data_IF_468889663141
#
_entry.id   IF_468889663141
#
_cell.length_a   1.000
_cell.length_b   1.000
_cell.length_c   1.000
_cell.angle_alpha   90.00
_cell.angle_beta   90.00
_cell.angle_gamma   90.00
#
_symmetry.space_group_name_H-M   'P 1'
#
loop_
_entity.id
_entity.type
_entity.pdbx_description
1 polymer ?
#
# COMPACT_ATOMS: atom_id res chain seq x y z
N UNK A 1 6.85 -1.15 17.06
CA UNK A 1 8.24 -1.54 16.67
C UNK A 1 8.85 -2.29 15.72
N UNK A 2 8.50 -3.62 16.62
CA UNK A 2 8.80 -4.92 15.29
C UNK A 2 8.95 -4.72 13.44
N UNK A 3 7.17 -4.34 13.61
CA UNK A 3 6.42 -4.48 12.74
C UNK A 3 7.36 -3.46 11.32
N UNK A 4 7.73 -2.08 11.82
CA UNK A 4 8.01 -1.01 10.86
C UNK A 4 9.34 -1.45 10.65
N UNK A 5 10.23 -1.90 11.13
CA UNK A 5 11.73 -2.38 11.20
C UNK A 5 11.53 -3.44 10.14
N UNK A 6 10.41 -4.62 10.44
CA UNK A 6 10.84 -5.72 9.37
C UNK A 6 10.52 -5.36 8.22
N UNK A 7 9.44 -4.67 7.90
CA UNK A 7 8.51 -3.35 6.50
C UNK A 7 10.18 -3.58 6.22
N UNK A 8 10.68 -2.54 6.44
CA UNK A 8 12.18 -1.94 5.94
C UNK A 8 13.42 -2.66 5.39
N UNK A 9 13.41 -3.71 6.98
CA UNK A 9 13.94 -4.93 5.95
C UNK A 9 14.29 -5.55 4.99
N UNK A 10 12.01 -5.82 4.76
CA UNK A 10 11.64 -6.58 3.63
C UNK A 10 11.87 -5.59 2.34
N UNK A 11 12.31 -4.23 2.69
CA UNK A 11 12.15 -3.24 1.52
C UNK A 11 13.60 -3.24 1.12
N UNK A 12 14.62 -3.48 1.98
CA UNK A 12 15.97 -3.38 1.56
C UNK A 12 16.39 -5.03 0.69
N UNK A 13 15.50 -5.98 1.19
CA UNK A 13 16.07 -7.61 0.74
C UNK A 13 15.05 -7.55 -0.62
N UNK A 14 13.92 -6.83 -0.77
CA UNK A 14 13.30 -6.78 -2.73
C UNK A 14 14.43 -5.90 -3.02
N UNK A 15 14.38 -4.66 -2.79
CA UNK A 15 15.74 -3.52 -3.63
C UNK A 15 16.84 -4.22 -4.06
N UNK A 16 17.43 -5.16 -3.32
CA UNK A 16 18.79 -5.93 -3.74
C UNK A 16 18.06 -7.59 -4.63
N UNK A 17 17.02 -8.00 -4.35
CA UNK A 17 17.07 -9.24 -5.40
C UNK A 17 16.17 -8.61 -6.43
N UNK A 18 16.11 -7.44 -6.63
CA UNK A 18 15.15 -6.72 -7.65
C UNK A 18 16.28 -5.74 -8.28
N UNK A 19 17.66 -5.69 -8.32
CA UNK A 19 18.28 -4.78 -8.09
C UNK A 19 18.13 -3.42 -8.62
N UNK A 20 17.19 -2.96 -7.51
CA UNK A 20 16.72 -1.81 -7.29
C UNK A 20 17.98 -0.66 -6.62
N UNK A 21 18.02 0.45 -7.18
CA UNK A 21 18.81 1.43 -6.24
C UNK A 21 17.84 2.18 -5.23
N UNK A 22 18.13 1.89 -3.75
CA UNK A 22 17.82 2.74 -2.92
C UNK A 22 18.61 4.08 -2.38
N UNK A 23 18.30 5.09 -3.39
CA UNK A 23 19.40 6.65 -2.97
C UNK A 23 18.01 7.31 -2.85
N UNK A 24 16.95 7.07 -1.82
CA UNK A 24 15.71 8.14 -1.52
C UNK A 24 15.16 7.62 -0.34
N UNK A 25 14.23 7.50 -0.14
CA UNK A 25 13.14 7.48 1.20
C UNK A 25 12.83 6.12 1.28
N UNK A 26 12.78 5.06 2.38
CA UNK A 26 12.62 4.49 2.86
C UNK A 26 12.19 3.93 4.31
N UNK A 27 11.35 5.18 4.78
CA UNK A 27 10.78 5.20 6.23
C UNK A 27 9.61 4.83 6.14
N UNK A 28 8.85 4.16 7.14
CA UNK A 28 7.62 3.65 7.50
C UNK A 28 6.92 4.81 7.67
N UNK A 29 5.85 4.61 6.69
CA UNK A 29 4.38 5.71 6.70
C UNK A 29 3.44 4.81 7.58
N UNK A 30 3.19 5.28 8.90
CA UNK A 30 2.16 4.87 9.70
C UNK A 30 0.90 5.79 9.29
N UNK A 31 -0.39 5.45 8.41
CA UNK A 31 -1.75 5.73 8.14
C UNK A 31 -2.64 5.57 9.13
N UNK A 32 -3.96 6.77 9.32
CA UNK A 32 -4.96 6.19 9.44
C UNK A 32 -5.96 6.66 9.38
N UNK A 33 -6.99 6.20 8.44
CA UNK A 33 -8.36 6.68 7.99
C UNK A 33 -9.22 6.45 8.97
N UNK A 34 -10.02 7.10 9.50
CA UNK A 34 -10.69 7.61 10.70
C UNK A 34 -12.14 6.48 10.30
N UNK A 35 -12.33 6.06 9.34
CA UNK A 35 -13.60 5.92 8.83
C UNK A 35 -14.71 7.44 8.16
N UNK A 36 -15.74 6.84 8.34
CA UNK A 36 -16.77 7.86 8.16
C UNK A 36 -16.49 8.01 6.62
N UNK A 37 -16.44 7.01 5.47
CA UNK A 37 -16.37 7.13 4.38
C UNK A 37 -15.12 7.75 4.05
N UNK A 38 -14.08 7.52 4.75
CA UNK A 38 -12.78 8.30 4.28
C UNK A 38 -12.29 7.31 2.88
N UNK A 39 -11.39 8.17 1.85
CA UNK A 39 -10.98 7.23 1.18
C UNK A 39 -9.95 7.61 0.38
N UNK A 40 -9.24 7.22 -0.66
CA UNK A 40 -8.15 7.78 -1.10
C UNK A 40 -8.19 7.58 -3.06
N UNK A 41 -8.27 8.64 -3.47
CA UNK A 41 -8.82 8.59 -5.10
C UNK A 41 -7.75 8.15 -5.95
N UNK A 42 -7.77 7.58 -7.56
CA UNK A 42 -7.01 6.92 -8.19
C UNK A 42 -5.67 7.85 -8.14
N UNK A 43 -4.50 7.44 -8.28
CA UNK A 43 -3.43 7.62 -8.10
C UNK A 43 -2.39 6.92 -8.09
N UNK A 44 -1.28 7.31 -9.06
CA UNK A 44 0.25 6.50 -8.61
C UNK A 44 1.19 6.91 -7.64
N UNK A 45 1.18 6.53 -6.83
CA UNK A 45 2.40 6.80 -5.70
C UNK A 45 3.82 7.94 -6.33
N UNK A 46 4.33 7.79 -7.58
CA UNK A 46 5.90 8.57 -7.89
C UNK A 46 5.56 8.68 -8.67
N UNK A 47 5.65 10.28 -9.19
CA UNK A 47 5.48 10.87 -10.33
C UNK A 47 7.57 10.83 -11.31
N UNK A 48 7.43 11.82 -12.27
CA UNK A 48 8.62 11.65 -12.83
C UNK A 48 9.80 11.79 -11.98
N UNK A 49 9.26 13.38 -11.20
CA UNK A 49 10.70 13.50 -9.91
C UNK A 49 10.84 12.74 -8.32
N UNK A 50 9.83 12.02 -8.51
CA UNK A 50 10.28 10.75 -7.52
C UNK A 50 10.38 9.44 -7.73
N UNK A 51 11.84 9.28 -7.05
CA UNK A 51 12.61 8.09 -7.50
C UNK A 51 11.99 6.76 -6.87
N UNK A 52 10.98 6.90 -5.82
CA UNK A 52 10.12 5.60 -5.39
C UNK A 52 9.85 4.94 -6.55
N UNK A 53 10.42 3.31 -6.47
CA UNK A 53 10.36 2.27 -7.34
C UNK A 53 9.03 1.91 -7.10
N UNK A 54 8.83 1.14 -5.44
CA UNK A 54 8.02 0.17 -5.02
C UNK A 54 7.52 0.90 -3.85
N UNK A 55 6.61 0.47 -3.48
CA UNK A 55 5.02 0.69 -2.40
C UNK A 55 5.00 -0.71 -1.86
N UNK A 56 5.29 -0.63 -0.15
CA UNK A 56 5.14 -1.72 0.54
C UNK A 56 3.23 -0.99 1.63
N UNK A 57 2.71 -2.06 1.54
CA UNK A 57 1.40 -1.40 2.26
C UNK A 57 1.20 -2.73 3.29
N UNK A 58 1.34 -2.60 4.58
CA UNK A 58 1.23 -3.88 5.91
C UNK A 58 -0.13 -3.06 6.85
N UNK A 59 -0.74 -4.27 6.67
CA UNK A 59 -2.33 -3.95 7.16
C UNK A 59 -2.02 -4.15 8.49
N UNK A 60 -3.07 -3.62 9.53
CA UNK A 60 -2.74 -3.87 10.93
C UNK A 60 -4.23 -3.62 11.60
N UNK A 61 -5.61 -3.90 11.15
CA UNK A 61 -6.76 -3.83 11.13
C UNK A 61 -7.09 -5.34 11.23
N UNK A 62 -7.25 -6.07 12.67
CA UNK A 62 -7.76 -6.99 13.62
C UNK A 62 -9.30 -6.89 13.25
N UNK A 63 -10.34 -8.38 12.94
CA UNK A 63 -11.60 -8.34 12.76
C UNK A 63 -11.81 -7.66 11.64
N UNK A 64 -11.04 -7.35 11.06
CA UNK A 64 -12.06 -6.55 9.49
C UNK A 64 -12.83 -7.65 8.31
N UNK A 65 -14.39 -6.87 8.40
CA UNK A 65 -15.34 -7.43 7.92
C UNK A 65 -15.38 -6.80 6.42
N UNK A 66 -16.44 -6.93 5.61
CA UNK A 66 -16.91 -7.27 4.20
C UNK A 66 -17.49 -5.71 4.67
N UNK A 67 -18.17 -5.29 5.49
CA UNK A 67 -18.98 -3.84 5.62
C UNK A 67 -18.23 -2.61 6.03
N UNK A 68 -16.63 -3.17 6.59
CA UNK A 68 -16.04 -2.15 6.81
C UNK A 68 -15.49 -1.32 5.52
N UNK A 69 -15.54 -1.73 4.67
CA UNK A 69 -15.32 -1.54 3.01
C UNK A 69 -13.38 -1.32 3.25
N UNK A 70 -13.21 0.08 2.74
CA UNK A 70 -11.23 0.34 3.05
C UNK A 70 -10.60 -0.46 2.09
N UNK A 71 -11.01 -1.23 1.18
CA UNK A 71 -10.14 -2.04 0.44
C UNK A 71 -9.02 -1.63 -0.18
N UNK A 72 -8.49 -2.03 -0.83
CA UNK A 72 -7.57 -1.07 -1.90
C UNK A 72 -7.73 -1.90 -2.87
N UNK A 73 -8.05 -1.24 -4.10
CA UNK A 73 -7.82 -1.45 -5.43
C UNK A 73 -7.01 -1.12 -6.13
N UNK A 74 -6.03 -2.08 -7.03
CA UNK A 74 -4.92 -1.89 -7.59
C UNK A 74 -5.03 -2.39 -9.10
N UNK A 75 -5.04 -1.27 -10.21
CA UNK A 75 -5.27 -1.86 -11.50
C UNK A 75 -4.22 -2.68 -11.79
N UNK A 76 -5.03 -3.79 -12.97
CA UNK A 76 -4.22 -4.79 -12.93
C UNK A 76 -3.92 -4.23 -14.32
N UNK A 77 -2.50 -3.71 -15.25
CA UNK A 77 -1.99 -3.24 -16.24
C UNK A 77 -2.26 -4.08 -17.45
N UNK A 78 -2.30 -5.25 -17.20
CA UNK A 78 -2.62 -5.96 -18.42
C UNK A 78 -4.34 -6.54 -18.98
N UNK A 79 -4.71 -6.81 -17.47
CA UNK A 79 -5.90 -6.85 -18.11
C UNK A 79 -7.23 -5.39 -17.77
N UNK A 80 -6.60 -4.89 -17.43
CA UNK A 80 -7.80 -3.37 -17.39
C UNK A 80 -9.00 -3.50 -16.22
N UNK A 81 -8.65 -4.10 -15.02
CA UNK A 81 -9.79 -4.38 -14.11
C UNK A 81 -9.06 -4.31 -12.82
N UNK A 82 -9.65 -3.59 -12.23
CA UNK A 82 -9.69 -3.59 -10.27
C UNK A 82 -9.18 -5.14 -9.59
N UNK A 83 -8.14 -5.85 -9.04
CA UNK A 83 -7.58 -6.21 -8.09
C UNK A 83 -7.64 -5.79 -6.59
N UNK A 84 -8.73 -6.25 -5.86
CA UNK A 84 -8.60 -6.21 -4.22
C UNK A 84 -8.04 -6.61 -3.19
N UNK A 85 -7.71 -5.84 -2.33
CA UNK A 85 -6.94 -6.42 -1.48
C UNK A 85 -7.47 -6.04 0.08
N UNK A 86 -8.40 -6.84 0.81
CA UNK A 86 -8.77 -6.29 1.90
C UNK A 86 -7.85 -5.99 2.95
N UNK A 87 -7.98 -5.46 4.00
CA UNK A 87 -6.93 -4.75 4.75
C UNK A 87 -7.12 -5.00 5.73
N UNK A 88 -6.79 -6.51 5.91
CA UNK A 88 -6.89 -7.38 7.12
C UNK A 88 -5.39 -7.81 7.82
N UNK A 89 -5.73 -7.60 9.07
CA UNK A 89 -4.19 -7.63 10.05
C UNK A 89 -3.60 -9.19 9.06
N UNK A 90 -2.22 -8.17 8.78
CA UNK A 90 -0.79 -9.44 8.17
C UNK A 90 -0.64 -9.03 7.21
N UNK A 91 -2.23 -8.50 5.94
CA UNK A 91 -1.77 -8.48 4.56
C UNK A 91 -1.10 -7.56 4.01
N UNK A 92 -0.43 -7.92 3.11
CA UNK A 92 1.02 -7.06 2.48
C UNK A 92 0.81 -6.80 1.11
N UNK A 93 0.68 -5.80 0.29
CA UNK A 93 0.46 -5.29 -1.14
C UNK A 93 1.79 -4.66 -1.06
N UNK A 94 2.18 -5.33 -2.23
CA UNK A 94 3.89 -4.95 -3.02
C UNK A 94 3.61 -4.73 -4.53
N UNK A 95 3.43 -3.40 -5.07
CA UNK A 95 3.36 -3.01 -6.25
C UNK A 95 4.12 -1.96 -6.91
N UNK A 96 4.82 -1.70 -7.95
CA UNK A 96 5.73 -0.55 -8.74
C UNK A 96 4.54 0.76 -8.08
N UNK A 97 5.08 1.64 -7.13
CA UNK A 97 5.16 2.99 -7.14
C UNK A 97 4.85 3.99 -8.41
N UNK A 98 5.87 3.63 -9.22
CA UNK A 98 6.12 4.58 -10.74
C UNK A 98 5.05 4.40 -11.80
N UNK A 99 4.38 3.32 -11.56
CA UNK A 99 3.51 3.29 -12.91
C UNK A 99 1.73 1.91 -12.53
N UNK A 100 1.64 1.33 -10.98
CA UNK A 100 0.45 1.59 -10.74
C UNK A 100 -0.79 2.18 -10.15
N UNK A 101 -1.66 2.79 -11.01
CA UNK A 101 -2.75 2.78 -10.62
C UNK A 101 -3.45 2.29 -9.07
N UNK A 102 -3.56 2.50 -8.73
CA UNK A 102 -4.45 2.42 -7.15
C UNK A 102 -5.55 3.23 -6.58
N UNK A 103 -6.56 2.62 -5.59
CA UNK A 103 -7.16 3.93 -4.58
C UNK A 103 -7.30 3.34 -3.83
N UNK A 104 -7.98 4.08 -2.85
CA UNK A 104 -8.78 3.03 -1.04
C UNK A 104 -9.93 3.46 -1.46
N UNK A 105 -10.84 2.36 -1.29
CA UNK A 105 -12.20 2.65 -1.30
C UNK A 105 -12.74 2.58 0.16
N UNK A 106 -13.84 3.45 0.02
CA UNK A 106 -14.38 4.39 1.15
C UNK A 106 -14.00 3.39 2.65
N UNK A 107 -13.88 3.94 3.72
CA UNK A 107 -13.45 3.27 4.88
C UNK A 107 -14.66 3.36 6.05
N UNK A 108 -15.69 2.48 6.07
CA UNK A 108 -16.24 2.99 7.28
C UNK A 108 -15.97 2.61 8.61
N UNK A 109 -14.72 2.06 8.89
CA UNK A 109 -14.60 1.54 10.56
C UNK A 109 -12.93 1.96 10.56
N UNK A 110 -12.02 2.87 11.47
CA UNK A 110 -10.54 3.12 11.46
C UNK A 110 -9.51 2.03 10.79
N UNK A 111 -9.42 2.64 9.64
CA UNK A 111 -8.38 1.91 8.94
C UNK A 111 -7.08 2.21 9.18
N UNK A 112 -6.29 1.43 9.50
CA UNK A 112 -4.22 1.15 9.73
C UNK A 112 -3.37 0.55 8.46
#
# INVERSE_FOLDING_TARGET
HSAVCALTMLGYALADRLSIKIDGHTDAMLACYAGNGAFYAPHVDADSADARRLTLVLYLNDDWCEGDGGCLHIMDPELFTWQEVCPRMGALAVFRADSILHQVRPSFSPRY
#
